data_IF_297119693560
#
_entry.id   IF_297119693560
#
_cell.length_a   1.000
_cell.length_b   1.000
_cell.length_c   1.000
_cell.angle_alpha   90.00
_cell.angle_beta   90.00
_cell.angle_gamma   90.00
#
_symmetry.space_group_name_H-M   'P 1'
#
loop_
_entity.id
_entity.type
_entity.pdbx_description
1 polymer ?
#
# COMPACT_ATOMS: atom_id res chain seq x y z
N UNK A 1 -2.67 26.33 -2.26
CA UNK A 1 -2.60 25.76 -4.08
C UNK A 1 -2.40 24.09 -3.49
N UNK A 2 -2.74 23.00 -3.62
CA UNK A 2 -2.35 22.01 -3.26
C UNK A 2 -0.93 21.44 -4.25
N UNK A 3 -0.42 20.70 -3.45
CA UNK A 3 0.86 20.00 -3.93
C UNK A 3 0.82 18.49 -3.58
N UNK A 4 1.53 17.52 -4.62
CA UNK A 4 1.11 16.47 -4.34
C UNK A 4 2.71 15.92 -4.29
N UNK A 5 3.02 14.48 -3.77
CA UNK A 5 4.15 13.27 -3.80
C UNK A 5 3.53 12.30 -3.93
N UNK A 6 4.10 11.44 -4.94
CA UNK A 6 3.53 10.16 -5.24
C UNK A 6 4.37 9.22 -5.10
N UNK A 7 4.12 8.11 -4.49
CA UNK A 7 4.87 6.79 -3.78
C UNK A 7 4.41 5.55 -4.02
N UNK A 8 5.24 4.36 -4.24
CA UNK A 8 4.77 3.12 -5.06
C UNK A 8 4.76 2.52 -5.88
N UNK A 9 3.69 1.73 -6.21
CA UNK A 9 2.84 1.17 -7.32
C UNK A 9 4.48 0.25 -8.16
N UNK A 10 5.33 -0.54 -7.03
CA UNK A 10 6.19 -1.73 -6.84
C UNK A 10 5.85 -2.73 -7.69
N UNK A 11 6.18 -3.61 -8.03
CA UNK A 11 5.93 -5.53 -8.12
C UNK A 11 6.51 -6.00 -7.40
N UNK A 12 5.80 -6.29 -6.19
CA UNK A 12 6.53 -7.10 -5.38
C UNK A 12 6.40 -8.75 -5.33
N UNK A 13 5.74 -9.11 -6.50
CA UNK A 13 5.04 -10.54 -6.33
C UNK A 13 5.21 -10.37 -7.80
N UNK A 14 5.37 -11.27 -8.35
CA UNK A 14 5.55 -11.65 -9.88
C UNK A 14 4.12 -12.51 -10.08
N UNK A 15 3.70 -13.51 -9.33
CA UNK A 15 2.10 -13.63 -9.03
C UNK A 15 0.75 -12.80 -9.31
N UNK A 16 1.35 -11.72 -8.76
CA UNK A 16 0.03 -10.77 -8.76
C UNK A 16 -0.20 -9.90 -10.44
N UNK A 17 -1.29 -9.63 -10.57
CA UNK A 17 -1.40 -8.73 -11.82
C UNK A 17 -0.57 -7.50 -11.76
N UNK A 18 -0.34 -6.53 -12.70
CA UNK A 18 0.09 -5.44 -12.65
C UNK A 18 -0.45 -4.16 -11.66
N UNK A 19 -0.73 -4.07 -10.85
CA UNK A 19 -1.88 -3.13 -10.33
C UNK A 19 -0.76 -2.12 -9.79
N UNK A 20 0.12 -2.32 -9.24
CA UNK A 20 0.73 -1.61 -8.71
C UNK A 20 1.37 -0.44 -9.78
N UNK A 21 1.84 -0.74 -11.01
CA UNK A 21 1.87 -0.09 -11.90
C UNK A 21 0.63 0.92 -12.49
N UNK A 22 -0.42 0.13 -12.85
CA UNK A 22 -1.52 0.64 -13.09
C UNK A 22 -2.54 1.68 -12.04
N UNK A 23 -1.54 1.51 -10.71
CA UNK A 23 -2.15 2.41 -9.80
C UNK A 23 -1.30 3.95 -10.06
N UNK A 24 0.33 3.39 -10.34
CA UNK A 24 1.01 4.90 -10.12
C UNK A 24 0.68 5.83 -11.58
N UNK A 25 0.21 5.26 -12.80
CA UNK A 25 -0.14 5.41 -14.15
C UNK A 25 -1.71 6.18 -14.17
N UNK A 26 -2.61 5.81 -13.09
CA UNK A 26 -3.59 6.09 -12.59
C UNK A 26 -3.39 7.96 -11.74
N UNK A 27 -2.64 7.43 -10.73
CA UNK A 27 -2.32 8.78 -10.29
C UNK A 27 -1.69 9.99 -10.15
N UNK A 28 -0.69 9.76 -11.46
CA UNK A 28 -0.35 10.44 -12.09
C UNK A 28 -1.11 11.47 -13.23
N UNK A 29 -2.37 10.46 -14.03
CA UNK A 29 -3.08 11.04 -15.27
C UNK A 29 -3.90 12.11 -13.96
N UNK A 30 -4.37 11.53 -13.07
CA UNK A 30 -5.13 12.13 -12.06
C UNK A 30 -5.17 13.40 -11.47
N UNK A 31 -4.19 13.51 -10.59
CA UNK A 31 -2.99 14.88 -10.54
C UNK A 31 -2.96 15.90 -11.38
N UNK A 32 -2.63 15.17 -12.76
CA UNK A 32 -2.40 16.26 -13.47
C UNK A 32 -3.60 16.63 -14.67
N UNK A 33 -4.85 16.26 -14.50
CA UNK A 33 -6.03 16.68 -15.05
C UNK A 33 -6.60 17.19 -14.15
N UNK A 34 -6.46 17.24 -12.49
CA UNK A 34 -6.76 18.29 -11.15
C UNK A 34 -6.58 19.02 -11.42
N UNK A 35 -5.19 19.33 -12.34
CA UNK A 35 -3.49 20.40 -11.75
C UNK A 35 -2.99 20.63 -10.61
N UNK A 36 -3.18 18.96 -10.00
CA UNK A 36 -2.54 19.38 -8.94
C UNK A 36 -0.58 19.23 -9.48
N UNK A 37 -0.01 19.95 -8.99
CA UNK A 37 1.48 19.63 -8.82
C UNK A 37 1.79 18.83 -8.35
N UNK A 38 2.64 17.93 -8.89
CA UNK A 38 3.45 16.85 -8.52
C UNK A 38 4.99 17.67 -7.77
N UNK A 39 5.18 17.41 -7.00
CA UNK A 39 6.24 18.25 -6.53
C UNK A 39 7.87 17.15 -6.26
N UNK A 40 7.32 15.84 -6.56
CA UNK A 40 8.48 14.94 -6.34
C UNK A 40 7.62 13.70 -5.85
N UNK A 41 8.69 12.11 -6.22
CA UNK A 41 7.98 11.26 -5.18
C UNK A 41 9.21 9.62 -6.12
N UNK A 42 8.28 8.56 -5.86
CA UNK A 42 9.47 7.30 -6.13
C UNK A 42 8.29 6.40 -6.79
N UNK A 43 7.67 6.11 -7.85
CA UNK A 43 7.07 5.53 -8.43
C UNK A 43 7.46 4.04 -8.97
N UNK A 44 6.87 2.79 -9.38
CA UNK A 44 7.23 1.92 -9.64
C UNK A 44 8.33 1.47 -9.24
N UNK A 45 8.73 0.22 -9.66
CA UNK A 45 10.23 -0.58 -9.50
C UNK A 45 9.71 -2.37 -8.43
N UNK A 46 10.75 -2.83 -8.13
CA UNK A 46 10.63 -4.09 -7.92
C UNK A 46 10.55 -4.52 -6.57
N UNK A 47 10.30 -3.65 -5.66
CA UNK A 47 10.13 -4.02 -3.83
C UNK A 47 9.22 -2.52 -3.19
N UNK A 48 8.27 -3.34 -2.21
CA UNK A 48 8.44 -2.73 -1.44
C UNK A 48 8.97 -1.36 -0.59
N UNK A 49 8.33 0.02 -0.47
CA UNK A 49 9.31 0.67 0.40
C UNK A 49 8.33 1.69 1.61
N UNK A 50 9.14 1.45 2.68
CA UNK A 50 8.22 2.37 3.84
C UNK A 50 9.05 4.04 3.73
N UNK A 51 7.59 4.67 4.30
CA UNK A 51 7.58 6.37 3.57
C UNK A 51 6.91 6.18 5.14
N UNK A 52 7.92 7.89 5.51
CA UNK A 52 7.32 8.60 6.62
C UNK A 52 7.48 10.07 6.38
N UNK A 53 5.97 10.67 6.07
CA UNK A 53 5.87 11.62 6.07
C UNK A 53 5.39 12.48 6.91
N UNK A 54 5.86 14.06 6.84
CA UNK A 54 5.78 15.40 7.70
C UNK A 54 4.65 16.11 7.38
N UNK A 55 2.98 16.65 7.29
CA UNK A 55 2.25 17.13 6.92
C UNK A 55 2.48 18.43 6.79
N UNK A 56 3.26 19.13 8.04
CA UNK A 56 3.64 20.59 8.21
C UNK A 56 4.53 20.84 7.11
N UNK A 57 5.48 20.23 6.88
CA UNK A 57 6.62 20.46 6.00
C UNK A 57 6.44 19.99 4.96
N UNK A 58 5.69 19.23 4.36
CA UNK A 58 5.86 18.35 3.22
C UNK A 58 6.55 17.67 3.03
N UNK A 59 7.77 17.32 3.96
CA UNK A 59 8.92 15.94 4.01
C UNK A 59 8.02 14.74 3.87
N UNK A 60 8.75 14.06 2.85
CA UNK A 60 8.52 12.31 2.47
C UNK A 60 10.05 11.85 2.90
N UNK A 61 10.58 11.04 3.50
CA UNK A 61 11.60 10.04 3.19
C UNK A 61 11.10 8.78 3.60
N UNK A 62 11.53 8.16 2.06
CA UNK A 62 11.96 6.91 1.76
C UNK A 62 12.64 5.91 1.94
N UNK A 63 12.47 4.81 2.44
CA UNK A 63 13.48 3.11 2.88
C UNK A 63 12.82 2.43 2.12
N UNK A 64 14.05 1.67 1.41
CA UNK A 64 13.01 0.22 0.23
C UNK A 64 13.55 -0.63 1.24
N UNK A 65 12.41 -1.48 1.04
CA UNK A 65 12.26 -2.54 2.10
C UNK A 65 13.06 -3.65 1.75
N UNK A 66 14.16 -4.14 1.99
CA UNK A 66 14.56 -5.46 1.69
C UNK A 66 14.08 -6.43 2.58
N UNK A 67 13.70 -7.36 1.55
CA UNK A 67 12.67 -8.71 2.25
C UNK A 67 13.00 -9.44 3.33
N UNK A 68 13.06 -8.74 4.54
CA UNK A 68 13.16 -10.16 5.35
C UNK A 68 12.14 -10.67 5.59
N UNK A 69 11.35 -11.41 4.80
CA UNK A 69 10.19 -11.88 4.97
C UNK A 69 10.41 -12.53 6.63
N UNK A 70 9.75 -12.26 7.08
CA UNK A 70 9.66 -12.95 8.77
C UNK A 70 8.14 -13.62 8.09
N UNK A 71 8.04 -15.01 8.26
CA UNK A 71 6.91 -15.79 8.39
C UNK A 71 6.00 -15.32 9.68
N UNK A 72 4.49 -15.37 9.01
CA UNK A 72 3.48 -15.04 9.55
C UNK A 72 3.19 -16.04 10.29
N UNK A 73 3.58 -16.69 11.47
CA UNK A 73 2.96 -17.88 11.67
C UNK A 73 1.30 -17.91 10.89
N UNK A 74 0.81 -19.17 10.84
CA UNK A 74 -0.86 -19.35 10.33
C UNK A 74 -1.28 -18.75 11.28
N UNK A 75 -2.23 -18.04 11.61
CA UNK A 75 -2.97 -17.80 12.30
C UNK A 75 -4.26 -18.90 12.66
N UNK A 76 -3.77 -19.58 13.72
CA UNK A 76 -4.66 -20.73 14.36
C UNK A 76 -6.51 -19.93 13.89
N UNK A 77 -6.93 -20.90 13.30
CA UNK A 77 -8.54 -21.14 12.65
C UNK A 77 -9.27 -20.53 14.27
N UNK A 78 -9.94 -19.58 14.73
CA UNK A 78 -10.71 -19.52 15.57
C UNK A 78 -11.17 -21.18 15.61
N UNK A 79 -12.13 -21.89 16.53
CA UNK A 79 -12.48 -22.62 17.33
C UNK A 79 -13.72 -22.24 17.00
N UNK A 80 -14.45 -22.72 15.87
CA UNK A 80 -16.05 -23.03 15.47
C UNK A 80 -16.81 -23.50 17.00
N UNK A 81 -17.21 -22.31 16.90
CA UNK A 81 -18.24 -22.07 18.27
C UNK A 81 -19.50 -22.78 17.46
N UNK A 82 -19.89 -24.01 18.64
CA UNK A 82 -21.19 -24.46 17.78
C UNK A 82 -21.91 -23.96 17.83
N UNK A 83 -22.53 -23.59 16.80
CA UNK A 83 -24.04 -22.47 17.30
C UNK A 83 -25.35 -23.74 16.51
N UNK A 84 -25.61 -24.09 17.53
CA UNK A 84 -26.53 -24.74 17.81
C UNK A 84 -26.76 -25.88 18.76
N UNK A 85 -27.17 -24.72 19.93
CA UNK A 85 -28.24 -25.22 21.27
C UNK A 85 -28.89 -24.76 22.01
N UNK A 86 -30.00 -24.41 21.17
CA UNK A 86 -31.23 -23.41 22.04
C UNK A 86 -31.90 -25.01 22.69
N UNK A 87 -31.49 -24.73 24.02
CA UNK A 87 -32.35 -25.71 25.14
C UNK A 87 -33.90 -24.70 25.49
N UNK A 88 -34.46 -25.56 25.02
CA UNK A 88 -35.86 -24.79 25.48
C UNK A 88 -36.22 -25.48 26.92
N UNK A 89 -36.27 -24.26 28.02
CA UNK A 89 -36.75 -24.87 29.24
C UNK A 89 -37.96 -24.47 29.62
#
# INVERSE_FOLDING_TARGET
>A
RLEAKLFGGGRMFDSLKDVGLANADFAERFLRDEGIRVTGGSLRGAGGRRLHYWPVSGRALQRAVTDSHVPVPPSARPPTVPTGLVELF
#
